data_IF_464586897297
#
_entry.id   IF_464586897297
#
_cell.length_a   1.000
_cell.length_b   1.000
_cell.length_c   1.000
_cell.angle_alpha   90.00
_cell.angle_beta   90.00
_cell.angle_gamma   90.00
#
_symmetry.space_group_name_H-M   'P 1'
#
loop_
_entity.id
_entity.type
_entity.pdbx_description
1 polymer ?
#
# COMPACT_ATOMS: atom_id res chain seq x y z
N UNK A 1 -9.88 4.83 28.63
CA UNK A 1 -9.15 3.98 28.26
C UNK A 1 -9.59 2.51 27.63
N UNK A 2 -10.43 2.13 28.02
CA UNK A 2 -10.94 0.42 27.45
C UNK A 2 -11.96 0.64 25.44
N UNK A 3 -12.26 2.14 25.44
CA UNK A 3 -12.81 2.49 24.24
C UNK A 3 -11.65 2.31 23.15
N UNK A 4 -10.74 3.07 23.31
CA UNK A 4 -9.61 3.29 22.70
C UNK A 4 -8.31 1.96 22.25
N UNK A 5 -8.46 1.13 23.08
CA UNK A 5 -7.62 -0.21 22.91
C UNK A 5 -8.69 -0.98 21.80
N UNK A 6 -10.28 -0.96 21.76
CA UNK A 6 -11.20 -1.70 21.13
C UNK A 6 -11.02 -1.21 20.01
N UNK A 7 -11.44 -0.04 19.48
CA UNK A 7 -11.05 1.24 18.06
C UNK A 7 -9.81 1.07 17.41
N UNK A 8 -9.25 0.12 18.10
CA UNK A 8 -7.36 0.48 17.49
C UNK A 8 -7.15 -1.40 17.36
N UNK A 9 -7.51 -2.51 18.06
CA UNK A 9 -7.17 -3.83 18.05
C UNK A 9 -8.16 -4.19 16.91
N UNK A 10 -9.46 -3.87 16.55
CA UNK A 10 -10.19 -4.24 15.76
C UNK A 10 -9.33 -3.80 13.95
N UNK A 11 -9.54 -2.80 13.90
CA UNK A 11 -8.84 -1.64 12.69
C UNK A 11 -7.65 -3.25 12.37
N UNK A 12 -6.28 -3.17 13.28
CA UNK A 12 -5.15 -3.70 13.03
C UNK A 12 -5.40 -5.43 13.41
N UNK A 13 -6.43 -5.68 13.49
CA UNK A 13 -6.37 -7.32 13.06
C UNK A 13 -7.34 -7.43 12.15
N UNK A 14 -7.92 -6.17 11.27
CA UNK A 14 -8.53 -6.27 9.55
C UNK A 14 -7.05 -5.84 8.97
N UNK A 15 -6.42 -5.06 9.25
CA UNK A 15 -5.20 -5.08 8.01
C UNK A 15 -4.81 -6.01 8.34
N UNK A 16 -4.24 -6.74 8.94
CA UNK A 16 -3.35 -8.27 9.07
C UNK A 16 -3.91 -9.17 8.19
N UNK A 17 -5.58 -9.39 8.42
CA UNK A 17 -5.64 -10.60 7.22
C UNK A 17 -5.88 -9.53 5.78
N UNK A 18 -6.05 -8.23 6.10
CA UNK A 18 -5.92 -7.98 4.99
C UNK A 18 -5.07 -8.09 4.23
N UNK A 19 -3.79 -7.94 4.49
CA UNK A 19 -2.25 -7.82 4.16
C UNK A 19 -1.78 -9.20 3.36
N UNK A 20 -2.60 -10.20 3.41
CA UNK A 20 -2.72 -11.63 2.97
C UNK A 20 -3.09 -11.31 1.20
N UNK A 21 -3.82 -10.50 1.32
CA UNK A 21 -4.98 -9.89 0.07
C UNK A 21 -4.74 -8.99 -0.67
N UNK A 22 -4.03 -8.12 -0.01
CA UNK A 22 -3.99 -6.89 -0.18
C UNK A 22 -2.79 -6.61 -1.67
N UNK A 23 -1.84 -7.39 -1.69
CA UNK A 23 -0.81 -7.55 -2.99
C UNK A 23 -1.77 -7.54 -4.61
N UNK A 24 -2.90 -8.87 -4.29
CA UNK A 24 -3.66 -9.17 -5.48
C UNK A 24 -4.79 -8.35 -5.27
N UNK A 25 -5.02 -7.94 -4.62
CA UNK A 25 -5.96 -6.40 -4.32
C UNK A 25 -5.68 -5.60 -5.03
N UNK A 26 -4.88 -5.02 -5.02
CA UNK A 26 -4.31 -3.91 -5.39
C UNK A 26 -3.58 -4.23 -6.89
N UNK A 27 -3.00 -5.20 -6.68
CA UNK A 27 -2.52 -5.51 -8.62
C UNK A 27 -3.70 -5.61 -9.49
N UNK A 28 -5.03 -6.57 -8.53
CA UNK A 28 -5.95 -6.56 -9.98
C UNK A 28 -6.83 -4.76 -10.23
N UNK A 29 -6.69 -4.04 -9.24
CA UNK A 29 -7.12 -2.45 -8.90
C UNK A 29 -6.33 -1.72 -9.90
N UNK A 30 -4.90 -2.18 -10.39
CA UNK A 30 -3.88 -1.23 -10.95
C UNK A 30 -4.07 -1.96 -12.45
N UNK A 31 -4.20 -3.27 -12.63
CA UNK A 31 -4.90 -4.03 -14.03
C UNK A 31 -6.02 -3.71 -14.37
N UNK A 32 -7.36 -3.33 -14.06
CA UNK A 32 -8.77 -2.64 -14.38
C UNK A 32 -8.22 -1.38 -14.59
N UNK A 33 -7.47 -0.59 -13.97
CA UNK A 33 -7.22 1.05 -14.34
C UNK A 33 -6.46 0.86 -15.15
N UNK A 34 -5.60 0.03 -16.16
CA UNK A 34 -5.15 -0.14 -17.19
C UNK A 34 -5.93 -0.41 -18.27
N UNK A 35 -6.85 -0.94 -18.23
CA UNK A 35 -8.32 -1.75 -18.91
C UNK A 35 -9.06 -0.77 -19.26
N UNK A 36 -9.30 0.23 -18.26
CA UNK A 36 -10.43 1.36 -18.94
C UNK A 36 -9.27 2.43 -19.29
N UNK A 37 -9.89 2.99 -20.43
CA UNK A 37 -9.37 4.20 -21.09
C UNK A 37 -9.81 5.71 -20.26
N UNK A 38 -11.08 5.73 -19.67
CA UNK A 38 -11.27 6.38 -18.95
C UNK A 38 -10.25 7.13 -17.67
N UNK A 39 -9.27 6.03 -17.22
CA UNK A 39 -8.46 6.21 -16.05
C UNK A 39 -6.93 6.36 -16.81
N UNK A 40 -6.58 6.75 -18.07
CA UNK A 40 -5.74 7.17 -18.63
C UNK A 40 -4.62 7.63 -18.25
N UNK A 41 -5.19 9.22 -17.49
CA UNK A 41 -4.38 10.31 -16.79
C UNK A 41 -4.07 9.71 -15.76
N UNK A 42 -5.00 8.96 -14.87
CA UNK A 42 -4.62 8.55 -13.24
C UNK A 42 -3.20 7.82 -13.72
N UNK A 43 -3.16 6.84 -14.76
CA UNK A 43 -2.17 5.52 -15.22
C UNK A 43 -0.58 6.18 -15.53
N UNK A 44 -1.14 7.32 -16.20
CA UNK A 44 -0.05 7.95 -16.41
C UNK A 44 0.42 8.94 -15.57
N UNK A 45 -0.32 9.23 -14.49
CA UNK A 45 0.49 10.34 -13.43
C UNK A 45 1.02 8.95 -12.47
N UNK A 46 0.78 7.77 -12.59
CA UNK A 46 1.87 6.66 -11.53
C UNK A 46 2.62 6.09 -12.40
N UNK A 47 2.53 6.05 -13.58
CA UNK A 47 3.71 5.73 -14.38
C UNK A 47 5.17 6.45 -14.28
N UNK A 48 4.69 8.06 -13.98
CA UNK A 48 5.45 9.15 -13.69
C UNK A 48 6.34 9.15 -12.20
N UNK A 49 5.37 8.51 -11.21
CA UNK A 49 5.59 9.11 -9.99
C UNK A 49 6.03 7.97 -9.29
N UNK A 50 5.91 6.61 -10.12
CA UNK A 50 6.97 5.15 -9.47
C UNK A 50 7.48 4.84 -10.39
N UNK A 51 8.23 5.61 -11.74
CA UNK A 51 8.89 4.93 -12.42
C UNK A 51 8.99 3.72 -13.25
N UNK A 52 7.66 3.53 -13.11
CA UNK A 52 7.19 1.89 -13.69
C UNK A 52 6.46 2.31 -15.30
N UNK A 53 6.45 1.00 -15.68
CA UNK A 53 5.57 1.08 -16.79
C UNK A 53 4.58 -0.09 -17.48
N UNK A 54 3.44 0.03 -17.87
CA UNK A 54 2.68 -0.83 -17.73
C UNK A 54 2.40 -1.51 -16.29
N UNK A 55 1.30 -2.65 -16.75
CA UNK A 55 1.17 -3.30 -15.62
C UNK A 55 2.13 -4.36 -15.16
N UNK A 56 2.73 -4.85 -15.79
CA UNK A 56 3.90 -6.03 -16.27
C UNK A 56 4.98 -5.73 -16.28
N UNK A 57 5.22 -4.71 -17.29
CA UNK A 57 6.30 -3.44 -17.97
C UNK A 57 5.58 -3.07 -19.34
N UNK A 58 6.83 -2.97 -20.22
CA UNK A 58 6.70 -1.88 -21.11
C UNK A 58 5.62 -3.08 -22.50
N UNK A 59 5.85 -4.71 -22.25
CA UNK A 59 5.42 -5.09 -22.87
C UNK A 59 3.90 -5.38 -23.05
N UNK A 60 3.30 -5.15 -21.37
CA UNK A 60 1.99 -4.65 -21.33
C UNK A 60 1.38 -3.98 -22.12
N UNK A 61 2.11 -3.19 -22.77
CA UNK A 61 1.36 -2.09 -24.13
C UNK A 61 1.41 -3.26 -25.79
N UNK A 62 2.33 -3.94 -25.54
CA UNK A 62 2.02 -4.38 -27.07
C UNK A 62 1.14 -5.57 -27.19
N UNK A 63 0.38 -5.81 -26.43
CA UNK A 63 -0.85 -6.71 -26.03
C UNK A 63 -1.98 -6.12 -26.61
N UNK A 64 -2.49 -5.39 -26.18
CA UNK A 64 -3.63 -4.33 -26.44
C UNK A 64 -4.18 -4.38 -27.86
N UNK A 65 -3.07 -3.76 -29.13
CA UNK A 65 -3.71 -3.86 -30.52
C UNK A 65 -2.71 -4.67 -31.15
N UNK A 66 -1.77 -5.00 -31.01
CA UNK A 66 -0.47 -5.48 -31.73
C UNK A 66 0.08 -4.50 -32.96
N UNK A 67 -0.42 -3.30 -32.39
CA UNK A 67 0.51 -2.16 -33.34
C UNK A 67 1.95 -1.59 -32.27
N UNK A 68 3.03 -1.71 -32.76
CA UNK A 68 3.78 -1.33 -31.69
C UNK A 68 3.67 0.30 -31.43
N UNK A 69 2.92 1.18 -30.13
CA UNK A 69 2.41 2.26 -29.80
C UNK A 69 3.44 2.89 -29.76
N UNK A 70 3.40 3.99 -29.92
CA UNK A 70 4.37 5.26 -29.14
C UNK A 70 4.07 4.48 -27.80
N UNK A 71 5.23 4.05 -27.07
CA UNK A 71 4.85 3.96 -25.41
C UNK A 71 4.42 5.74 -24.62
N UNK A 72 3.86 5.80 -23.80
CA UNK A 72 3.37 7.10 -23.31
C UNK A 72 4.65 7.46 -22.91
N UNK A 73 4.67 8.89 -23.00
CA UNK A 73 6.08 9.54 -22.64
C UNK A 73 6.14 9.40 -21.27
N UNK A 74 5.40 9.09 -20.38
CA UNK A 74 5.33 8.81 -18.72
C UNK A 74 6.41 7.60 -18.91
N UNK A 75 6.15 6.59 -19.61
CA UNK A 75 6.74 5.52 -19.29
C UNK A 75 8.79 5.54 -19.63
N UNK A 76 8.90 6.38 -19.90
CA UNK A 76 9.86 6.58 -20.20
C UNK A 76 11.38 8.25 -19.47
N UNK A 77 12.35 8.01 -18.68
CA UNK A 77 12.94 9.29 -18.09
C UNK A 77 13.11 10.36 -19.16
N UNK A 78 12.76 11.18 -19.00
CA UNK A 78 13.01 12.06 -20.19
C UNK A 78 14.44 12.47 -20.77
N UNK A 79 14.86 11.83 -21.22
CA UNK A 79 16.45 12.14 -21.70
C UNK A 79 16.34 11.84 -23.69
N UNK A 80 15.67 11.36 -24.34
CA UNK A 80 15.85 11.55 -25.49
C UNK A 80 14.73 12.38 -26.34
N UNK A 81 15.17 13.69 -26.28
CA UNK A 81 14.84 14.65 -27.51
C UNK A 81 13.44 14.30 -28.62
N UNK A 82 12.59 14.00 -27.93
CA UNK A 82 11.17 14.45 -28.64
C UNK A 82 11.28 12.95 -29.88
N UNK A 83 11.67 12.09 -29.83
CA UNK A 83 11.01 10.80 -30.69
C UNK A 83 11.07 9.60 -29.62
N UNK A 84 9.61 9.11 -29.99
CA UNK A 84 8.95 7.58 -29.66
C UNK A 84 10.21 6.62 -28.09
N UNK A 85 9.65 7.14 -27.50
CA UNK A 85 9.77 5.78 -26.38
C UNK A 85 10.08 4.31 -27.03
N UNK A 86 11.43 3.83 -27.02
CA UNK A 86 11.00 2.26 -27.08
C UNK A 86 11.22 1.67 -26.02
N UNK A 87 10.87 0.09 -26.43
CA UNK A 87 10.84 -0.51 -24.87
C UNK A 87 11.85 -0.86 -24.04
N UNK A 88 13.00 -0.69 -25.14
CA UNK A 88 14.42 -0.96 -24.65
C UNK A 88 14.95 0.37 -23.65
N UNK A 89 14.55 1.30 -24.04
CA UNK A 89 14.45 2.83 -22.90
C UNK A 89 13.52 3.23 -21.78
N UNK A 90 12.47 2.11 -21.86
CA UNK A 90 11.11 2.12 -21.08
C UNK A 90 11.77 1.84 -19.72
N UNK A 91 11.00 1.85 -18.89
CA UNK A 91 11.00 1.24 -17.05
C UNK A 91 10.55 0.19 -17.52
N UNK A 92 11.71 -0.70 -17.32
CA UNK A 92 11.58 -2.53 -17.18
C UNK A 92 10.39 -3.15 -16.37
N UNK A 93 10.30 -1.88 -14.88
CA UNK A 93 9.28 -2.33 -13.92
C UNK A 93 7.47 -2.40 -14.41
N UNK A 94 7.05 -3.55 -13.93
CA UNK A 94 5.29 -2.84 -14.30
C UNK A 94 4.69 -2.40 -13.10
N UNK A 95 4.09 -1.66 -13.23
CA UNK A 95 2.98 -0.63 -12.35
C UNK A 95 2.46 -1.68 -11.05
N UNK A 96 1.75 -2.55 -11.78
CA UNK A 96 0.93 -3.23 -10.54
C UNK A 96 1.88 -3.96 -9.67
N UNK A 97 3.13 -4.48 -10.03
CA UNK A 97 3.74 -5.04 -9.46
C UNK A 97 4.54 -4.30 -8.32
N UNK A 98 4.96 -3.11 -8.97
CA UNK A 98 6.07 -2.13 -8.03
C UNK A 98 4.94 -2.01 -6.85
N UNK A 99 3.77 -1.44 -7.43
CA UNK A 99 2.67 -0.69 -6.08
C UNK A 99 2.00 -2.01 -5.37
N UNK A 100 2.07 -3.12 -5.84
CA UNK A 100 1.98 -4.26 -5.49
C UNK A 100 2.68 -5.15 -3.79
N UNK A 101 4.03 -4.81 -4.39
CA UNK A 101 5.27 -4.56 -3.43
C UNK A 101 5.58 -3.74 -2.38
N UNK A 102 5.05 -2.29 -3.11
CA UNK A 102 5.44 -1.28 -2.31
C UNK A 102 3.92 -1.10 -0.83
N UNK A 103 3.05 -1.45 -0.92
CA UNK A 103 2.19 -1.94 -0.05
C UNK A 103 2.22 -3.10 0.77
N UNK A 104 2.57 -4.23 0.40
CA UNK A 104 3.14 -5.46 1.21
C UNK A 104 4.16 -4.57 2.13
N UNK A 105 5.12 -4.05 1.59
CA UNK A 105 6.30 -3.50 2.73
C UNK A 105 6.05 -2.45 3.75
N UNK A 106 5.11 -1.40 2.95
CA UNK A 106 4.39 -0.29 3.51
C UNK A 106 3.45 -0.96 4.76
N UNK A 107 2.49 -1.83 4.43
CA UNK A 107 2.14 -2.40 5.22
C UNK A 107 2.62 -3.36 6.61
N UNK A 108 3.43 -3.84 6.48
CA UNK A 108 4.16 -4.89 7.06
C UNK A 108 4.98 -4.25 8.28
N UNK A 109 5.76 -2.51 7.88
CA UNK A 109 6.26 -2.01 8.68
C UNK A 109 4.80 -1.01 9.44
N UNK A 110 4.27 -0.52 8.77
CA UNK A 110 2.96 -0.31 10.05
C UNK A 110 2.07 -0.77 10.75
N UNK A 111 2.44 -2.48 10.54
CA UNK A 111 1.46 -4.05 11.13
C UNK A 111 2.51 -3.87 12.79
N UNK A 112 3.73 -3.58 12.44
CA UNK A 112 4.89 -3.47 13.49
C UNK A 112 4.43 -2.58 14.42
N UNK A 113 4.62 -1.30 13.96
CA UNK A 113 3.98 0.03 14.59
C UNK A 113 2.89 -0.22 15.24
N UNK A 114 2.09 -0.74 14.85
CA UNK A 114 0.49 -0.96 15.78
C UNK A 114 0.78 -1.81 16.68
N UNK A 115 1.50 -3.46 16.69
CA UNK A 115 2.09 -3.56 17.65
C UNK A 115 2.50 -3.61 18.55
N UNK A 116 3.52 -2.39 18.40
CA UNK A 116 4.32 -1.65 19.60
C UNK A 116 2.99 -0.87 20.37
N UNK A 117 1.87 -0.06 19.80
CA UNK A 117 1.71 0.84 20.22
C UNK A 117 0.42 -0.31 21.08
N UNK A 118 -0.31 -1.30 20.59
CA UNK A 118 -1.28 -2.29 21.53
C UNK A 118 -0.27 -2.23 22.37
N UNK A 119 0.66 -3.20 22.49
CA UNK A 119 1.59 -3.72 23.78
C UNK A 119 1.27 -2.68 24.23
N UNK A 120 1.45 -1.45 24.64
CA UNK A 120 1.92 -0.37 25.57
C UNK A 120 0.38 0.23 25.95
N UNK A 121 -0.23 -0.07 25.24
CA UNK A 121 -1.94 -0.01 25.98
C UNK A 121 -2.37 -1.03 27.13
N UNK A 122 -1.90 -2.47 26.53
CA UNK A 122 -2.24 -3.04 27.49
C UNK A 122 -1.28 -3.19 29.04
N UNK A 123 0.11 -2.77 28.93
CA UNK A 123 0.75 -2.08 29.82
C UNK A 123 -0.17 -0.89 30.60
N UNK A 124 -0.44 -0.46 30.19
CA UNK A 124 -1.10 1.24 30.49
C UNK A 124 -2.42 0.43 31.03
N UNK A 125 -3.44 -0.34 30.75
CA UNK A 125 -4.28 -0.47 31.39
C UNK A 125 -4.27 -2.05 32.17
N UNK A 126 -3.70 -2.69 32.64
CA UNK A 126 -3.16 -3.32 33.60
C UNK A 126 -2.37 -2.58 34.80
N UNK A 127 -1.69 -1.62 34.61
CA UNK A 127 -1.01 -1.16 35.71
C UNK A 127 -2.42 0.09 36.35
N UNK A 128 -2.69 0.52 35.66
CA UNK A 128 -4.33 0.86 35.93
C UNK A 128 -4.89 0.72 37.00
N UNK A 129 -5.23 -0.54 36.42
CA UNK A 129 -5.88 -1.88 36.80
C UNK A 129 -5.33 -2.37 38.76
N UNK A 130 -4.46 -2.48 38.91
CA UNK A 130 -3.58 -2.87 39.51
C UNK A 130 -3.63 -1.37 40.76
N UNK A 131 -3.27 -0.34 40.16
CA UNK A 131 -3.25 1.08 41.33
C UNK A 131 -5.16 1.44 41.74
N UNK A 132 -6.15 1.07 40.98
CA UNK A 132 -7.53 1.14 41.00
C UNK A 132 -7.62 0.28 42.32
N UNK A 133 -7.26 -0.99 42.25
CA UNK A 133 -7.61 -2.20 43.31
C UNK A 133 -6.67 -1.92 44.67
N UNK A 134 -5.62 -1.47 44.46
CA UNK A 134 -5.14 -1.20 45.85
C UNK A 134 -5.29 0.74 46.44
N UNK A 135 -6.12 1.40 45.43
CA UNK A 135 -6.94 2.84 46.30
C UNK A 135 -8.22 2.12 47.01
N UNK A 136 -8.85 0.96 46.48
CA UNK A 136 -9.97 0.93 47.02
C UNK A 136 -9.76 -0.03 47.85
N UNK A 137 -9.04 -0.80 48.17
CA UNK A 137 -8.80 -1.66 49.22
C UNK A 137 -8.21 -0.35 50.57
N UNK A 138 -7.24 0.43 50.14
CA UNK A 138 -7.30 1.15 51.64
C UNK A 138 -8.50 2.34 51.67
N UNK A 139 -9.68 2.72 50.89
CA UNK A 139 -10.40 3.37 51.36
C UNK A 139 -11.60 2.60 51.64
N UNK A 140 -11.27 0.68 51.60
CA UNK A 140 -12.22 0.02 52.33
C UNK A 140 -11.83 -0.50 53.88
N UNK A 141 -10.56 0.17 54.10
CA UNK A 141 -10.02 -0.15 55.48
C UNK A 141 -10.02 1.08 56.83
N UNK A 142 -10.26 2.09 55.86
CA UNK A 142 -9.95 3.76 56.55
C UNK A 142 -11.74 3.77 56.74
#
# INVERSE_FOLDING_TARGET
MRVLAVAKIAPSFVLLVQTLQLRQTVENYVNRAFDDPSMSRAVQFLETLLKCCGTSGPEAYINLDGIPPELPPTCCDVQDNGTSCLIEDAYQRGCATLIGEAVQTWSTYLGYLFMIIIAGEVVKLTVASYVIRAIKEKLLRD
#
